data_IF_755292038271
#
_entry.id   IF_755292038271
#
_cell.length_a   1.000
_cell.length_b   1.000
_cell.length_c   1.000
_cell.angle_alpha   90.00
_cell.angle_beta   90.00
_cell.angle_gamma   90.00
#
_symmetry.space_group_name_H-M   'P 1'
#
loop_
_entity.id
_entity.type
_entity.pdbx_description
1 polymer ?
#
# COMPACT_ATOMS: atom_id res chain seq x y z
N UNK A 1 19.26 -18.63 -42.23
CA UNK A 1 18.69 -17.97 -43.46
C UNK A 1 17.06 -17.52 -42.82
N UNK A 2 16.47 -16.47 -43.01
CA UNK A 2 15.36 -16.09 -42.43
C UNK A 2 15.62 -14.32 -42.06
N UNK A 3 15.99 -13.53 -42.74
CA UNK A 3 15.81 -11.89 -43.19
C UNK A 3 14.33 -11.72 -43.38
N UNK A 4 14.06 -10.93 -42.32
CA UNK A 4 12.55 -9.77 -42.57
C UNK A 4 13.09 -8.78 -42.35
N UNK A 5 13.42 -7.78 -43.14
CA UNK A 5 13.64 -5.83 -42.84
C UNK A 5 11.78 -5.38 -43.03
N UNK A 6 12.10 -4.10 -42.00
CA UNK A 6 11.36 -3.33 -42.23
C UNK A 6 9.60 -3.26 -41.77
N UNK A 7 9.68 -2.47 -41.02
CA UNK A 7 8.95 -0.85 -41.19
C UNK A 7 8.93 -0.03 -40.02
N UNK A 8 9.53 1.08 -40.08
CA UNK A 8 9.69 1.98 -38.73
C UNK A 8 8.12 2.64 -38.63
N UNK A 9 7.74 3.12 -37.84
CA UNK A 9 6.47 3.73 -37.72
C UNK A 9 6.22 4.45 -36.36
N UNK A 10 6.73 5.44 -36.61
CA UNK A 10 6.30 6.42 -34.89
C UNK A 10 4.69 6.17 -34.34
N UNK A 11 4.63 5.80 -33.27
CA UNK A 11 2.89 5.35 -33.01
C UNK A 11 2.96 5.50 -31.29
N UNK A 12 2.96 6.63 -30.40
CA UNK A 12 2.47 6.57 -29.13
C UNK A 12 2.97 5.47 -28.12
N UNK A 13 4.26 5.72 -27.80
CA UNK A 13 4.25 4.92 -26.32
C UNK A 13 2.94 5.30 -25.92
N UNK A 14 2.13 4.39 -25.78
CA UNK A 14 1.58 4.31 -24.76
C UNK A 14 2.24 3.24 -24.07
N UNK A 15 3.03 3.46 -22.41
CA UNK A 15 3.76 2.98 -21.47
C UNK A 15 2.43 2.37 -20.73
N UNK A 16 2.30 1.20 -21.39
CA UNK A 16 1.42 0.40 -19.72
C UNK A 16 2.61 -0.37 -19.03
N UNK A 17 2.75 0.59 -18.27
CA UNK A 17 3.39 -0.64 -16.73
C UNK A 17 2.78 -1.18 -16.15
N UNK A 18 2.71 -2.31 -17.19
CA UNK A 18 2.14 -3.81 -16.34
C UNK A 18 3.39 -4.39 -15.39
N UNK A 19 3.59 -3.59 -14.29
CA UNK A 19 4.65 -4.21 -12.92
C UNK A 19 4.08 -5.42 -13.25
N UNK A 20 5.22 -6.69 -13.26
CA UNK A 20 4.67 -8.12 -12.95
C UNK A 20 4.49 -8.09 -11.44
N UNK A 21 3.33 -8.78 -11.35
CA UNK A 21 2.71 -8.82 -9.77
C UNK A 21 3.53 -10.10 -9.59
N UNK A 22 4.56 -10.22 -8.93
CA UNK A 22 5.07 -11.71 -8.50
C UNK A 22 4.25 -12.45 -7.95
N UNK A 23 4.29 -13.73 -8.91
CA UNK A 23 3.07 -14.83 -8.91
C UNK A 23 3.49 -15.55 -7.40
N UNK A 24 2.45 -14.90 -6.10
CA UNK A 24 1.96 -16.19 -5.53
C UNK A 24 1.47 -15.03 -4.46
N UNK A 25 -0.19 -15.07 -4.23
CA UNK A 25 -1.05 -15.48 -3.22
C UNK A 25 -1.07 -14.50 -2.09
N UNK A 26 0.26 -13.43 -2.23
CA UNK A 26 0.42 -12.87 -0.88
C UNK A 26 1.04 -11.50 -1.90
N UNK A 27 0.82 -10.14 -0.92
CA UNK A 27 1.94 -9.09 -1.21
C UNK A 27 2.94 -8.80 -0.45
N UNK A 28 4.32 -9.07 -0.70
CA UNK A 28 5.28 -8.80 0.28
C UNK A 28 5.22 -7.63 1.56
N UNK A 29 5.93 -7.58 2.32
CA UNK A 29 6.34 -6.58 3.25
C UNK A 29 6.48 -5.55 2.80
N UNK A 30 7.87 -5.68 1.13
CA UNK A 30 8.59 -4.53 0.74
C UNK A 30 7.60 -3.88 -0.14
N UNK A 31 6.54 -4.46 -0.69
CA UNK A 31 5.76 -3.90 -1.52
C UNK A 31 4.57 -3.14 -0.50
N UNK A 32 4.70 -3.82 0.39
CA UNK A 32 3.23 -2.60 1.64
C UNK A 32 4.11 -1.77 2.19
N UNK A 33 5.12 -1.78 2.29
CA UNK A 33 6.15 -0.80 3.07
C UNK A 33 5.87 0.58 1.63
N UNK A 34 6.16 0.52 0.63
CA UNK A 34 6.40 1.37 -0.25
C UNK A 34 4.82 1.77 -0.57
N UNK A 35 3.38 0.96 -0.53
CA UNK A 35 2.46 1.27 -1.21
C UNK A 35 2.03 2.15 0.30
N UNK A 36 2.27 2.28 1.42
CA UNK A 36 1.96 3.05 2.43
C UNK A 36 2.77 4.15 2.61
N UNK A 37 3.95 4.41 2.22
CA UNK A 37 5.10 5.49 1.77
C UNK A 37 3.92 6.49 0.72
N UNK A 38 3.62 5.77 -0.32
CA UNK A 38 2.96 6.60 -1.38
C UNK A 38 2.05 6.66 -0.98
N UNK A 39 0.97 6.09 -0.59
CA UNK A 39 -0.62 6.64 -0.20
C UNK A 39 0.02 8.03 0.90
N UNK A 40 0.48 7.88 1.95
CA UNK A 40 0.48 8.91 2.83
C UNK A 40 0.90 9.84 2.41
N UNK A 41 1.99 10.04 1.24
CA UNK A 41 2.72 10.87 0.78
C UNK A 41 1.78 11.59 -0.25
N UNK A 42 0.56 10.80 -0.80
CA UNK A 42 -0.09 11.57 -1.57
C UNK A 42 -0.98 12.28 -0.96
N UNK A 43 -1.41 11.95 0.09
CA UNK A 43 -2.40 13.26 1.42
C UNK A 43 -1.32 14.38 2.12
N UNK A 44 -0.05 14.14 1.52
CA UNK A 44 0.82 15.21 2.25
C UNK A 44 1.69 14.78 3.27
N UNK A 45 1.33 13.37 4.05
CA UNK A 45 2.05 13.26 5.23
C UNK A 45 3.01 12.08 4.92
N UNK A 46 4.66 12.45 5.41
CA UNK A 46 5.77 12.21 5.26
C UNK A 46 5.94 10.99 6.43
N UNK A 47 6.39 10.28 5.64
CA UNK A 47 7.02 9.22 6.79
C UNK A 47 8.67 9.08 7.09
N UNK A 48 8.99 8.74 8.07
CA UNK A 48 10.60 9.32 8.62
C UNK A 48 10.59 7.12 8.23
N UNK A 49 10.49 6.07 8.58
CA UNK A 49 10.05 5.19 8.63
C UNK A 49 9.00 4.28 8.74
N UNK A 50 8.75 2.94 7.97
CA UNK A 50 7.76 1.98 8.22
C UNK A 50 8.36 0.77 8.35
N UNK A 51 7.32 0.12 8.84
CA UNK A 51 8.42 -1.38 9.33
C UNK A 51 6.60 -2.32 9.14
N UNK A 52 6.63 -3.09 7.90
CA UNK A 52 5.90 -4.18 8.22
C UNK A 52 6.42 -5.59 8.75
N UNK A 53 6.20 -6.09 9.67
CA UNK A 53 6.79 -7.86 10.15
C UNK A 53 6.32 -8.72 8.98
N UNK A 54 5.26 -8.58 8.19
CA UNK A 54 4.73 -9.67 7.42
C UNK A 54 4.68 -8.88 6.16
N UNK A 55 4.32 -10.05 5.33
CA UNK A 55 3.37 -9.12 3.78
C UNK A 55 1.78 -9.95 4.26
N UNK A 56 1.02 -9.25 3.38
CA UNK A 56 -0.26 -9.59 3.67
C UNK A 56 -1.03 -10.43 2.56
N UNK A 57 -1.42 -11.29 3.14
CA UNK A 57 -1.93 -12.19 1.72
C UNK A 57 -3.17 -11.81 1.02
N UNK A 58 -3.54 -12.08 -0.18
CA UNK A 58 -3.39 -11.09 -1.30
C UNK A 58 -5.35 -11.94 -1.22
N UNK A 59 -5.70 -11.86 -0.04
CA UNK A 59 -7.85 -11.88 0.02
C UNK A 59 -8.38 -11.58 1.02
N UNK A 60 -9.25 -10.95 0.42
CA UNK A 60 -9.81 -10.31 1.06
C UNK A 60 -10.16 -10.31 2.59
N UNK A 61 -10.23 -10.01 3.16
CA UNK A 61 -10.46 -9.61 4.82
C UNK A 61 -8.76 -9.99 5.47
N UNK A 62 -7.60 -10.30 4.69
CA UNK A 62 -6.63 -10.20 5.18
C UNK A 62 -6.21 -8.98 5.79
N UNK A 63 -5.19 -8.74 7.38
CA UNK A 63 -4.67 -7.98 7.60
C UNK A 63 -2.94 -8.39 7.82
N UNK A 64 -2.55 -6.95 8.59
CA UNK A 64 -1.49 -6.81 9.08
C UNK A 64 -0.92 -5.24 9.41
N UNK A 65 -0.44 -5.44 10.69
CA UNK A 65 0.38 -4.02 11.21
C UNK A 65 1.45 -3.57 10.92
N UNK A 66 1.37 -2.70 10.47
CA UNK A 66 3.10 -2.10 10.00
C UNK A 66 2.94 -0.78 11.08
N UNK A 67 4.30 -0.82 12.11
CA UNK A 67 4.69 0.05 12.85
C UNK A 67 5.18 1.85 11.32
N UNK A 68 4.69 2.62 12.11
CA UNK A 68 5.49 3.87 11.31
C UNK A 68 5.68 4.86 12.08
N UNK A 69 6.83 5.52 11.60
CA UNK A 69 7.24 6.79 12.17
C UNK A 69 7.16 7.93 11.14
N UNK A 70 6.76 8.91 11.86
CA UNK A 70 6.53 10.22 11.11
C UNK A 70 7.24 11.14 11.41
N UNK A 71 7.73 12.00 10.19
CA UNK A 71 8.86 13.02 10.80
C UNK A 71 7.93 14.42 11.37
N UNK A 72 6.46 14.27 11.18
CA UNK A 72 5.78 15.25 12.73
C UNK A 72 5.05 14.22 13.17
N UNK A 73 4.73 13.96 14.34
CA UNK A 73 3.89 13.43 15.26
C UNK A 73 2.45 13.64 15.48
N UNK A 74 2.17 14.64 14.63
CA UNK A 74 0.70 14.82 14.80
C UNK A 74 0.39 14.81 13.37
N UNK A 75 1.12 14.85 12.02
CA UNK A 75 0.46 14.55 11.03
C UNK A 75 -1.03 14.02 10.43
N UNK A 76 -1.65 13.68 11.61
CA UNK A 76 -2.95 13.27 11.18
C UNK A 76 -3.77 13.64 12.39
N UNK A 77 -3.33 14.54 13.08
CA UNK A 77 -4.24 15.35 14.16
C UNK A 77 -3.90 14.81 15.47
N UNK A 78 -3.46 13.75 15.25
CA UNK A 78 -3.01 12.86 16.79
C UNK A 78 -1.91 12.04 16.08
N UNK A 79 -0.96 11.64 17.60
CA UNK A 79 0.09 10.39 17.20
C UNK A 79 -0.19 9.00 17.26
N UNK A 80 -0.20 8.56 16.15
CA UNK A 80 -0.12 7.63 16.02
C UNK A 80 1.98 6.85 15.44
N UNK A 81 1.28 5.71 15.63
CA UNK A 81 2.81 4.84 15.62
C UNK A 81 2.79 3.40 14.56
N UNK A 82 1.58 3.08 14.60
CA UNK A 82 1.38 1.93 13.93
C UNK A 82 -0.31 2.13 12.58
N UNK A 83 -0.02 1.65 11.88
CA UNK A 83 -1.28 1.27 10.59
C UNK A 83 -1.60 0.32 10.12
N UNK A 84 -2.86 0.20 10.33
CA UNK A 84 -3.29 -1.40 9.74
C UNK A 84 -3.82 -1.40 8.67
N UNK A 85 -3.19 -2.56 7.68
CA UNK A 85 -2.98 -2.56 6.36
C UNK A 85 -4.63 -3.63 5.79
N UNK A 86 -5.42 -3.73 5.78
CA UNK A 86 -6.34 -4.54 5.40
C UNK A 86 -6.99 -4.81 3.88
N UNK A 87 -7.09 -5.41 3.64
CA UNK A 87 -7.73 -6.13 1.83
C UNK A 87 -8.74 -5.96 1.89
N UNK A 88 -9.31 -5.02 1.25
CA UNK A 88 -10.55 -4.82 1.17
C UNK A 88 -11.33 -5.38 -0.38
N UNK A 89 -10.10 -5.77 -1.40
CA UNK A 89 -10.56 -6.15 -2.66
C UNK A 89 -9.85 -6.37 -3.34
N UNK A 90 -9.34 -7.93 -4.01
CA UNK A 90 -8.77 -8.49 -4.94
C UNK A 90 -9.73 -8.72 -6.22
N UNK A 91 -8.70 -7.99 -7.22
CA UNK A 91 -9.42 -7.80 -8.50
C UNK A 91 -8.23 -8.34 -9.59
N UNK A 92 -8.13 -9.42 -9.59
CA UNK A 92 -7.05 -10.36 -10.49
C UNK A 92 -5.75 -10.44 -9.67
N UNK A 93 -4.93 -9.59 -10.52
CA UNK A 93 -3.58 -9.19 -9.90
C UNK A 93 -3.55 -7.93 -9.18
N UNK A 94 -4.21 -7.04 -9.12
CA UNK A 94 -4.39 -6.09 -8.04
C UNK A 94 -5.40 -6.04 -7.08
N UNK A 95 -4.89 -6.23 -5.76
CA UNK A 95 -5.31 -6.05 -4.64
C UNK A 95 -5.04 -4.66 -4.27
N UNK A 96 -6.59 -4.26 -3.41
CA UNK A 96 -6.61 -3.01 -2.37
C UNK A 96 -6.70 -2.55 -1.00
N UNK A 97 -6.37 -2.06 -0.74
CA UNK A 97 -6.17 -2.24 0.93
C UNK A 97 -6.83 -1.03 1.12
N UNK A 98 -7.25 -0.99 2.48
CA UNK A 98 -7.01 0.24 3.30
C UNK A 98 -6.39 -0.03 4.48
N UNK A 99 -5.51 1.93 4.41
CA UNK A 99 -5.08 1.81 5.79
C UNK A 99 -5.35 2.70 6.72
N UNK A 100 -5.44 2.08 8.10
CA UNK A 100 -5.99 2.69 9.03
C UNK A 100 -5.32 3.03 10.10
N UNK A 101 -4.75 4.08 10.42
CA UNK A 101 -4.10 4.81 11.68
C UNK A 101 -4.47 4.33 12.76
N UNK A 102 -3.65 3.98 13.18
CA UNK A 102 -3.59 3.42 14.92
C UNK A 102 -3.25 4.64 15.88
N UNK A 103 -3.58 5.15 16.75
CA UNK A 103 -2.83 6.25 17.65
C UNK A 103 -2.47 5.41 18.35
N UNK A 104 -0.91 5.94 19.10
CA UNK A 104 -0.68 5.43 20.21
C UNK A 104 -1.46 5.10 21.73
N UNK A 105 -1.59 4.10 22.16
CA UNK A 105 -2.34 3.49 23.25
C UNK A 105 -3.60 3.13 22.47
N UNK A 106 -3.73 3.21 21.47
CA UNK A 106 -5.22 2.59 21.23
C UNK A 106 -4.83 0.99 21.01
N UNK A 107 -5.75 0.16 21.40
CA UNK A 107 -5.80 -1.27 21.27
C UNK A 107 -6.16 -1.68 19.83
N UNK A 108 -5.53 -2.50 19.18
CA UNK A 108 -5.67 -2.51 17.43
C UNK A 108 -7.09 -3.14 17.47
N UNK A 109 -8.10 -3.34 18.49
CA UNK A 109 -9.35 -3.66 18.48
C UNK A 109 -10.58 -2.89 18.45
N UNK A 110 -9.87 -1.63 18.72
CA UNK A 110 -10.74 -0.13 18.58
C UNK A 110 -11.01 0.07 17.28
N UNK A 111 -12.72 -0.55 17.22
CA UNK A 111 -13.74 -0.20 16.43
C UNK A 111 -13.46 1.33 16.24
N UNK A 112 -13.62 2.00 14.79
CA UNK A 112 -13.09 3.05 14.07
C UNK A 112 -13.82 4.83 15.19
N UNK A 113 -13.48 5.37 15.52
CA UNK A 113 -14.37 6.52 16.50
C UNK A 113 -15.93 6.60 15.52
N UNK A 114 -16.67 6.31 16.63
CA UNK A 114 -18.01 6.40 15.52
C UNK A 114 -18.51 8.19 15.69
N UNK A 115 -18.59 8.38 14.53
CA UNK A 115 -18.76 9.86 14.74
C UNK A 115 -19.91 10.10 15.74
N UNK A 116 -19.76 11.30 16.73
CA UNK A 116 -20.53 11.80 17.50
C UNK A 116 -21.86 12.38 17.33
N UNK A 117 -22.81 12.26 18.04
CA UNK A 117 -24.47 12.22 17.14
C UNK A 117 -24.52 14.07 16.54
#
# INVERSE_FOLDING_TARGET
MGSWSGRRAAGLLAVVLTLAACSRGEVPAGDLQQSVRDGLATEGVELRSVTCPSGVASQLGASVVCQVEFWEENALGEPVDRVRIVVTSVEGDQVRYRLEPLAVGVADDAEAPSPAP
#
